data_IF_783733902089
#
_entry.id   IF_783733902089
#
_cell.length_a   1.000
_cell.length_b   1.000
_cell.length_c   1.000
_cell.angle_alpha   90.00
_cell.angle_beta   90.00
_cell.angle_gamma   90.00
#
_symmetry.space_group_name_H-M   'P 1'
#
loop_
_entity.id
_entity.type
_entity.pdbx_description
1 polymer ?
#
# COMPACT_ATOMS: atom_id res chain seq x y z
N UNK A 1 8.61 -17.60 -12.61
CA UNK A 1 10.17 -17.71 -12.68
C UNK A 1 10.60 -16.77 -11.66
N UNK A 2 11.51 -16.44 -10.67
CA UNK A 2 12.58 -15.58 -10.43
C UNK A 2 13.10 -14.86 -11.24
N UNK A 3 12.52 -13.45 -11.15
CA UNK A 3 12.97 -12.35 -11.92
C UNK A 3 12.12 -11.55 -13.21
N UNK A 4 10.34 -12.42 -12.92
CA UNK A 4 8.91 -11.89 -13.95
C UNK A 4 8.69 -10.53 -13.27
N UNK A 5 8.70 -10.21 -12.16
CA UNK A 5 8.15 -9.46 -10.98
C UNK A 5 9.43 -8.39 -10.34
N UNK A 6 9.51 -6.97 -11.11
CA UNK A 6 10.03 -5.99 -10.14
C UNK A 6 9.48 -5.59 -8.93
N UNK A 7 9.18 -4.99 -7.91
CA UNK A 7 9.22 -4.11 -6.96
C UNK A 7 9.77 -2.83 -6.58
N UNK A 8 9.76 -1.72 -7.21
CA UNK A 8 11.03 -1.09 -6.74
C UNK A 8 10.43 0.30 -5.83
N UNK A 9 10.63 0.69 -5.01
CA UNK A 9 10.15 1.97 -3.52
C UNK A 9 11.02 3.12 -4.08
N UNK A 10 10.01 3.98 -4.21
CA UNK A 10 10.39 5.62 -4.89
C UNK A 10 9.50 6.51 -4.51
N UNK A 11 10.39 7.76 -4.15
CA UNK A 11 9.87 8.76 -3.14
C UNK A 11 9.52 9.78 -4.18
N UNK A 12 8.69 10.32 -5.50
CA UNK A 12 8.82 11.20 -6.11
C UNK A 12 8.32 12.63 -5.36
N UNK A 13 9.13 13.68 -5.20
CA UNK A 13 8.84 15.07 -4.52
C UNK A 13 8.57 14.63 -2.93
N UNK A 14 8.88 13.69 -2.55
CA UNK A 14 8.39 13.33 -1.00
C UNK A 14 7.56 12.36 -1.51
N UNK A 15 6.58 11.99 -2.14
CA UNK A 15 5.17 11.42 -2.29
C UNK A 15 5.78 10.02 -2.50
N UNK A 16 5.26 8.95 -1.59
CA UNK A 16 5.84 7.65 -1.65
C UNK A 16 5.19 6.79 -2.94
N UNK A 17 5.71 6.26 -3.58
CA UNK A 17 5.22 5.45 -5.16
C UNK A 17 5.93 4.19 -4.76
N UNK A 18 5.45 3.34 -5.28
CA UNK A 18 5.98 1.94 -5.94
C UNK A 18 6.16 1.75 -7.57
N UNK A 19 7.14 1.43 -7.91
CA UNK A 19 7.06 0.68 -9.41
C UNK A 19 6.93 -0.72 -9.36
N UNK A 20 5.99 -0.81 -10.04
CA UNK A 20 5.68 -2.61 -9.91
C UNK A 20 5.58 -3.22 -11.73
N UNK A 21 6.98 -3.76 -11.94
CA UNK A 21 7.07 -4.34 -13.55
C UNK A 21 6.82 -5.70 -13.69
N UNK A 22 6.30 -6.20 -14.54
CA UNK A 22 6.13 -7.54 -14.60
C UNK A 22 6.22 -7.87 -16.01
N UNK A 23 7.15 -8.72 -15.85
CA UNK A 23 7.72 -8.96 -17.75
C UNK A 23 6.47 -9.70 -18.16
N UNK A 24 6.48 -9.29 -19.62
CA UNK A 24 5.54 -10.67 -20.42
C UNK A 24 6.72 -12.07 -20.46
N UNK A 25 5.85 -12.96 -20.37
CA UNK A 25 6.16 -14.15 -20.45
C UNK A 25 6.35 -14.97 -22.29
N UNK A 26 7.13 -15.84 -22.39
CA UNK A 26 7.41 -16.01 -23.70
C UNK A 26 5.76 -16.46 -24.42
N UNK A 27 5.52 -15.66 -25.78
CA UNK A 27 6.74 -15.23 -26.43
C UNK A 27 6.67 -13.72 -26.13
N UNK A 28 6.06 -13.35 -25.10
CA UNK A 28 6.24 -11.30 -25.37
C UNK A 28 7.39 -11.50 -24.05
N UNK A 29 8.78 -12.18 -24.35
CA UNK A 29 9.62 -11.22 -23.36
C UNK A 29 10.03 -10.30 -23.38
N UNK A 30 10.40 -9.16 -24.58
CA UNK A 30 10.50 -8.27 -24.74
C UNK A 30 9.36 -7.30 -24.06
N UNK A 31 8.45 -7.45 -23.73
CA UNK A 31 7.30 -6.72 -23.21
C UNK A 31 7.22 -6.85 -21.97
N UNK A 32 6.82 -5.72 -21.07
CA UNK A 32 6.37 -5.61 -19.92
C UNK A 32 5.13 -4.20 -19.68
N UNK A 33 5.02 -4.64 -18.29
CA UNK A 33 3.77 -4.24 -17.60
C UNK A 33 4.53 -3.03 -16.80
N UNK A 34 4.80 -1.88 -16.49
CA UNK A 34 5.16 -1.42 -15.31
C UNK A 34 3.72 -0.37 -15.01
N UNK A 35 3.50 -0.70 -13.46
CA UNK A 35 2.41 0.13 -13.05
C UNK A 35 2.91 1.07 -11.81
N UNK A 36 2.55 2.09 -12.10
CA UNK A 36 2.42 3.45 -11.01
C UNK A 36 1.35 2.99 -10.17
N UNK A 37 1.77 2.44 -8.78
CA UNK A 37 0.84 2.61 -7.27
C UNK A 37 0.97 3.69 -6.61
N UNK A 38 0.31 4.38 -6.29
CA UNK A 38 0.18 5.67 -5.46
C UNK A 38 -1.41 5.42 -4.74
N UNK A 39 -0.96 6.06 -3.73
CA UNK A 39 -2.41 6.37 -2.46
C UNK A 39 -2.40 7.54 -2.11
N UNK A 40 -1.13 8.67 -2.35
CA UNK A 40 -1.28 9.96 -1.45
C UNK A 40 -2.35 11.04 -2.44
N UNK A 41 -3.56 11.40 -1.91
CA UNK A 41 -4.38 12.40 -2.49
C UNK A 41 -3.97 13.17 -3.49
N UNK A 42 -2.51 13.99 -3.39
CA UNK A 42 -2.75 14.98 -4.38
C UNK A 42 -1.54 14.83 -5.52
N UNK A 43 -1.52 13.30 -5.73
CA UNK A 43 -1.35 12.87 -6.80
C UNK A 43 -1.66 11.63 -7.66
N UNK A 44 -2.92 11.16 -7.34
CA UNK A 44 -4.12 10.48 -7.58
C UNK A 44 -4.74 11.47 -8.63
N UNK A 45 -4.72 12.95 -8.87
CA UNK A 45 -5.38 13.71 -10.21
C UNK A 45 -4.70 13.17 -11.59
N UNK A 46 -3.28 12.39 -11.51
CA UNK A 46 -2.78 11.74 -13.03
C UNK A 46 -3.79 10.35 -12.83
N UNK A 47 -4.01 9.88 -12.08
CA UNK A 47 -5.16 8.12 -12.04
C UNK A 47 -6.49 8.56 -12.56
N UNK A 48 -6.73 7.55 -13.48
CA UNK A 48 -8.07 7.66 -13.40
C UNK A 48 -8.94 7.66 -12.18
N UNK A 49 -10.18 8.54 -12.18
CA UNK A 49 -11.42 8.58 -11.03
C UNK A 49 -12.53 8.65 -11.97
N UNK A 50 -13.19 8.05 -11.03
CA UNK A 50 -14.76 7.51 -11.35
C UNK A 50 -15.63 8.07 -10.13
N UNK A 51 -16.62 9.03 -10.11
CA UNK A 51 -17.46 9.69 -9.03
C UNK A 51 -18.69 8.50 -9.22
N UNK A 52 -18.39 7.77 -8.02
CA UNK A 52 -19.81 6.24 -7.77
C UNK A 52 -19.97 6.79 -6.30
N UNK A 53 -21.78 7.83 -6.12
CA UNK A 53 -22.17 8.02 -5.26
C UNK A 53 -22.24 7.16 -3.96
N UNK A 54 -21.77 7.85 -2.65
CA UNK A 54 -21.03 8.94 -2.09
C UNK A 54 -19.83 9.55 -2.69
N UNK A 55 -18.99 8.94 -3.03
CA UNK A 55 -17.62 9.46 -2.76
C UNK A 55 -16.83 9.10 -4.80
N UNK A 56 -16.17 10.26 -4.80
CA UNK A 56 -15.27 10.17 -5.82
C UNK A 56 -13.86 8.84 -5.35
N UNK A 57 -13.79 7.95 -6.37
CA UNK A 57 -12.92 6.93 -6.24
C UNK A 57 -11.88 7.16 -7.53
N UNK A 58 -10.69 6.89 -7.12
CA UNK A 58 -9.31 6.63 -7.72
C UNK A 58 -9.02 5.34 -7.88
N UNK A 59 -8.21 4.83 -9.26
CA UNK A 59 -7.69 4.12 -9.25
C UNK A 59 -6.45 4.38 -8.62
N UNK A 60 -5.58 3.22 -7.70
CA UNK A 60 -4.27 3.60 -7.18
C UNK A 60 -3.24 3.21 -7.68
N UNK A 61 -3.62 2.21 -8.59
CA UNK A 61 -2.89 1.20 -9.37
C UNK A 61 -2.68 1.99 -11.32
N UNK A 62 -1.91 2.95 -11.72
CA UNK A 62 -1.97 3.11 -13.04
C UNK A 62 -1.11 2.12 -13.64
N UNK A 63 -1.67 1.22 -14.77
CA UNK A 63 -1.20 0.52 -15.57
C UNK A 63 -0.98 0.93 -16.81
N UNK A 64 0.75 0.77 -17.42
CA UNK A 64 1.30 0.93 -18.67
C UNK A 64 1.27 -0.39 -19.02
N UNK A 65 1.09 -1.10 -20.37
CA UNK A 65 0.94 -2.34 -20.55
C UNK A 65 1.61 -2.19 -22.18
N UNK A 66 2.64 -3.31 -22.64
CA UNK A 66 2.72 -3.64 -23.94
C UNK A 66 4.14 -3.09 -23.84
N UNK A 67 5.20 -2.25 -22.87
CA UNK A 67 6.04 -1.29 -23.03
C UNK A 67 7.02 -2.44 -23.18
N UNK A 68 8.17 -1.48 -24.46
CA UNK A 68 9.04 -2.54 -24.58
C UNK A 68 9.91 -2.51 -23.63
N UNK A 69 10.55 -3.94 -23.18
CA UNK A 69 11.56 -3.62 -21.77
C UNK A 69 13.24 -2.87 -22.09
N UNK A 70 13.20 -3.18 -23.37
CA UNK A 70 14.41 -1.74 -23.94
C UNK A 70 14.47 -0.66 -23.04
N UNK A 71 13.38 -0.01 -23.28
CA UNK A 71 12.62 1.48 -22.66
C UNK A 71 13.24 1.64 -21.23
N UNK A 72 12.67 0.54 -20.34
CA UNK A 72 12.93 0.51 -19.38
C UNK A 72 14.09 -0.05 -18.57
N UNK A 73 15.17 -0.62 -19.71
CA UNK A 73 16.46 -0.83 -19.72
C UNK A 73 17.23 0.98 -20.04
N UNK A 74 16.46 1.42 -20.69
CA UNK A 74 17.37 2.48 -20.95
C UNK A 74 18.00 3.60 -19.63
N UNK A 75 19.08 3.97 -19.66
CA UNK A 75 19.57 4.64 -18.41
C UNK A 75 19.27 6.12 -18.31
N UNK A 76 18.90 6.85 -19.41
CA UNK A 76 18.13 7.83 -19.31
C UNK A 76 16.56 7.99 -18.51
N UNK A 77 16.03 6.89 -18.91
CA UNK A 77 14.72 6.37 -17.92
C UNK A 77 15.13 6.53 -16.36
N UNK A 78 16.09 5.76 -16.16
CA UNK A 78 16.77 5.95 -14.52
C UNK A 78 17.33 6.95 -13.82
N UNK A 79 18.04 7.78 -14.83
CA UNK A 79 18.45 8.88 -14.05
C UNK A 79 17.39 9.97 -13.47
N UNK A 80 16.35 9.91 -14.93
CA UNK A 80 15.24 10.84 -14.77
C UNK A 80 14.19 10.49 -13.58
N UNK A 81 14.06 9.04 -13.47
CA UNK A 81 13.50 8.42 -12.22
C UNK A 81 13.96 8.46 -10.89
N UNK A 82 14.99 8.68 -10.93
CA UNK A 82 15.88 8.73 -9.78
C UNK A 82 16.72 10.65 -9.18
N UNK A 83 16.44 11.57 -10.64
CA UNK A 83 16.06 13.22 -10.50
C UNK A 83 15.04 13.14 -9.98
N UNK A 84 13.84 12.82 -10.28
CA UNK A 84 12.43 13.22 -9.73
C UNK A 84 12.52 12.42 -7.92
N UNK A 85 13.00 11.61 -8.42
CA UNK A 85 13.22 11.19 -6.64
C UNK A 85 13.72 12.10 -5.63
N UNK A 86 14.93 12.89 -6.43
CA UNK A 86 15.57 13.33 -5.40
C UNK A 86 15.66 14.87 -5.28
N UNK A 87 14.91 15.26 -6.20
CA UNK A 87 13.85 16.97 -6.20
C UNK A 87 13.21 17.14 -5.13
N UNK A 88 13.49 17.79 -4.56
CA UNK A 88 12.56 18.84 -3.92
C UNK A 88 12.00 19.96 -4.71
N UNK A 89 10.53 20.73 -4.69
CA UNK A 89 10.11 21.14 -5.21
C UNK A 89 10.77 22.49 -5.08
N UNK A 90 11.58 23.44 -6.33
CA UNK A 90 12.29 24.47 -6.49
C UNK A 90 11.66 25.05 -6.93
N UNK A 91 11.35 26.53 -6.74
CA UNK A 91 11.06 27.70 -6.74
C UNK A 91 11.41 27.86 -8.52
N UNK A 92 11.95 27.66 -8.96
CA UNK A 92 12.42 27.85 -9.64
C UNK A 92 12.24 26.48 -11.32
N UNK A 93 11.75 25.79 -11.14
CA UNK A 93 11.38 24.61 -11.67
C UNK A 93 9.98 24.70 -12.62
N UNK A 94 10.23 24.44 -13.99
CA UNK A 94 8.26 24.66 -15.33
C UNK A 94 7.81 23.42 -14.68
N UNK A 95 8.20 22.02 -14.23
CA UNK A 95 7.64 21.09 -13.91
C UNK A 95 7.68 20.63 -12.85
N UNK A 96 7.03 20.33 -11.87
CA UNK A 96 7.08 19.42 -10.30
C UNK A 96 7.69 18.21 -10.59
N UNK A 97 8.24 17.86 -9.56
CA UNK A 97 8.86 15.82 -9.75
C UNK A 97 8.14 15.46 -10.16
N UNK A 98 6.35 15.30 -9.89
CA UNK A 98 5.49 14.54 -10.01
C UNK A 98 4.80 14.65 -11.19
N UNK A 99 4.63 15.79 -11.95
CA UNK A 99 4.71 16.29 -13.52
C UNK A 99 5.92 16.01 -14.34
N UNK A 100 6.99 15.89 -13.83
CA UNK A 100 8.32 15.23 -14.98
C UNK A 100 7.75 13.57 -14.72
N UNK A 101 7.70 12.78 -13.38
CA UNK A 101 7.38 11.62 -13.17
C UNK A 101 5.89 11.15 -14.52
N UNK A 102 5.19 11.20 -14.33
CA UNK A 102 4.02 11.32 -14.95
C UNK A 102 3.75 11.99 -16.62
N UNK A 103 4.14 12.99 -17.21
CA UNK A 103 4.26 14.01 -18.14
C UNK A 103 5.34 13.48 -19.01
N UNK A 104 6.70 13.43 -18.49
CA UNK A 104 7.81 12.82 -19.25
C UNK A 104 8.16 11.87 -19.35
N UNK A 105 8.63 10.86 -17.52
CA UNK A 105 9.12 9.99 -18.02
C UNK A 105 8.24 8.74 -18.28
N UNK A 106 6.49 8.84 -17.80
CA UNK A 106 6.06 7.68 -18.17
C UNK A 106 5.50 7.42 -19.45
N UNK A 107 5.40 9.05 -20.63
CA UNK A 107 5.43 9.04 -21.98
C UNK A 107 6.68 8.72 -22.27
N UNK A 108 7.46 8.98 -22.04
CA UNK A 108 8.97 8.11 -22.61
C UNK A 108 8.93 6.57 -22.73
N UNK A 109 8.29 6.03 -21.45
CA UNK A 109 8.35 4.55 -21.07
C UNK A 109 7.28 4.16 -22.21
N UNK A 110 6.55 4.60 -22.46
CA UNK A 110 5.21 4.26 -23.24
C UNK A 110 5.50 4.20 -24.38
N UNK A 111 6.67 5.72 -25.33
CA UNK A 111 6.43 5.99 -26.57
C UNK A 111 5.34 6.59 -27.41
N UNK A 112 4.47 7.20 -26.22
CA UNK A 112 3.56 7.93 -26.64
C UNK A 112 2.87 9.03 -25.44
N UNK A 113 1.72 9.38 -25.49
CA UNK A 113 1.07 10.28 -24.32
C UNK A 113 0.41 9.24 -22.98
N UNK A 114 0.48 9.68 -22.12
CA UNK A 114 0.04 9.16 -21.14
C UNK A 114 -1.19 8.91 -21.45
N UNK A 115 -2.08 9.36 -21.67
CA UNK A 115 -3.46 9.34 -21.52
C UNK A 115 -3.72 8.59 -22.83
N UNK A 116 -2.74 8.21 -24.20
CA UNK A 116 -3.19 7.35 -24.85
C UNK A 116 -2.83 5.82 -24.03
N UNK A 117 -1.68 6.10 -23.79
CA UNK A 117 -1.20 4.72 -23.28
C UNK A 117 -2.16 4.13 -22.07
N UNK A 118 -3.03 5.23 -21.04
CA UNK A 118 -4.06 4.52 -20.27
C UNK A 118 -4.98 4.60 -20.56
N UNK A 119 -5.76 4.60 -21.72
CA UNK A 119 -6.63 4.59 -22.65
C UNK A 119 -6.32 3.39 -23.13
N UNK A 120 -5.54 2.58 -23.35
CA UNK A 120 -5.14 1.22 -23.77
C UNK A 120 -5.20 0.30 -22.96
N UNK A 121 -4.67 0.47 -21.85
CA UNK A 121 -4.58 -0.22 -20.84
C UNK A 121 -5.80 -0.26 -19.88
N UNK A 122 -6.83 0.65 -19.81
CA UNK A 122 -8.19 0.65 -19.48
C UNK A 122 -9.13 -0.52 -20.27
N UNK A 123 -8.37 -0.44 -21.67
CA UNK A 123 -9.51 -1.18 -22.38
C UNK A 123 -9.33 -2.63 -22.27
N UNK A 124 -8.00 -3.07 -21.69
CA UNK A 124 -7.42 -4.27 -21.79
C UNK A 124 -7.77 -5.09 -20.30
N UNK A 125 -8.08 -4.21 -19.41
CA UNK A 125 -7.86 -4.51 -17.98
C UNK A 125 -8.87 -5.18 -17.41
N UNK A 126 -8.16 -6.78 -17.15
CA UNK A 126 -9.76 -7.42 -16.70
C UNK A 126 -9.97 -7.22 -14.98
N UNK A 127 -9.63 -6.04 -14.32
CA UNK A 127 -9.38 -5.55 -13.18
C UNK A 127 -10.53 -4.35 -12.72
N UNK A 128 -11.00 -3.95 -13.72
CA UNK A 128 -12.08 -3.30 -13.59
C UNK A 128 -11.91 -2.32 -12.11
N UNK A 129 -13.20 -2.21 -12.11
CA UNK A 129 -14.00 -1.11 -10.75
C UNK A 129 -13.35 -1.81 -9.47
N UNK A 130 -13.33 -2.76 -9.20
CA UNK A 130 -12.15 -3.37 -7.86
C UNK A 130 -11.38 -2.71 -7.62
N UNK A 131 -10.49 -2.42 -8.25
CA UNK A 131 -8.95 -1.50 -8.00
C UNK A 131 -9.08 -0.21 -7.56
N UNK A 132 -10.72 0.82 -7.42
CA UNK A 132 -10.58 1.82 -7.31
C UNK A 132 -10.79 2.22 -5.94
N UNK A 133 -10.36 2.89 -5.26
CA UNK A 133 -10.66 3.45 -3.71
C UNK A 133 -10.19 5.04 -3.67
N UNK A 134 -11.17 5.44 -2.38
CA UNK A 134 -11.14 6.37 -1.82
C UNK A 134 -9.78 6.97 -1.60
N UNK A 135 -9.72 8.51 -1.75
CA UNK A 135 -8.11 9.06 -1.65
C UNK A 135 -8.10 8.52 0.34
N UNK A 136 -6.49 8.60 0.56
CA UNK A 136 -5.88 8.77 1.62
C UNK A 136 -5.77 10.33 1.85
N UNK A 137 -6.01 10.67 2.98
CA UNK A 137 -5.45 12.53 3.26
C UNK A 137 -4.85 11.59 4.61
N UNK A 138 -4.63 10.67 5.39
CA UNK A 138 -3.19 10.96 6.10
C UNK A 138 -2.04 10.19 5.56
N UNK A 139 -1.00 10.98 6.13
CA UNK A 139 0.29 11.06 5.87
C UNK A 139 1.10 9.76 5.69
N UNK A 140 0.15 9.09 6.13
CA UNK A 140 0.67 7.33 5.63
C UNK A 140 0.34 6.92 4.09
N UNK A 141 0.96 7.30 3.62
CA UNK A 141 0.14 6.93 2.29
C UNK A 141 1.40 5.86 1.68
N UNK A 142 2.17 5.73 1.82
CA UNK A 142 3.31 4.79 1.54
C UNK A 142 2.61 3.05 2.36
N UNK A 143 2.37 3.03 3.63
CA UNK A 143 1.47 1.89 3.89
C UNK A 143 0.50 1.16 2.96
N UNK A 144 -0.22 2.19 2.47
CA UNK A 144 -1.19 2.46 1.55
C UNK A 144 -0.36 1.41 -0.06
N UNK A 145 0.80 2.28 -0.49
CA UNK A 145 0.64 1.76 -1.60
C UNK A 145 1.43 0.65 -1.35
N UNK A 146 1.69 0.09 -0.63
CA UNK A 146 2.58 -1.79 -0.14
C UNK A 146 0.97 -2.47 -0.42
N UNK A 147 0.24 -1.84 0.55
CA UNK A 147 -0.99 -2.83 0.68
C UNK A 147 -1.61 -3.11 -0.75
N UNK A 148 -1.63 -1.77 -1.37
CA UNK A 148 -2.23 -1.83 -2.97
C UNK A 148 -1.52 -2.27 -4.24
N UNK A 149 -0.06 -2.15 -3.92
CA UNK A 149 0.92 -3.19 -4.77
C UNK A 149 0.45 -4.42 -4.40
N UNK A 150 0.81 -4.73 -3.26
CA UNK A 150 0.21 -6.42 -2.64
C UNK A 150 -1.33 -6.47 -3.23
N UNK A 151 -2.10 -5.66 -3.37
CA UNK A 151 -3.39 -6.61 -3.55
C UNK A 151 -3.49 -6.40 -5.32
N UNK A 152 -2.62 -5.85 -5.81
CA UNK A 152 -2.52 -5.69 -7.69
C UNK A 152 -2.20 -6.85 -8.02
N UNK A 153 -0.61 -7.43 -7.34
CA UNK A 153 0.09 -8.06 -7.29
C UNK A 153 -0.91 -9.70 -7.42
N UNK A 154 -1.80 -10.07 -6.06
CA UNK A 154 -2.32 -10.84 -5.68
C UNK A 154 -3.56 -11.31 -6.73
N UNK A 155 -4.29 -10.22 -7.42
CA UNK A 155 -5.54 -10.18 -8.76
C UNK A 155 -4.80 -10.57 -9.41
N UNK A 156 -3.58 -9.84 -10.50
CA UNK A 156 -3.23 -10.01 -11.36
C UNK A 156 -2.71 -11.22 -11.87
N UNK A 157 -2.06 -12.25 -10.25
CA UNK A 157 -1.67 -13.67 -10.89
C UNK A 157 -3.18 -14.46 -10.24
N UNK A 158 -4.16 -13.75 -10.28
CA UNK A 158 -5.62 -14.99 -10.55
C UNK A 158 -6.24 -15.01 -9.11
N UNK A 159 -5.65 -14.65 -8.18
CA UNK A 159 -6.55 -14.55 -7.23
C UNK A 159 -7.82 -13.45 -6.72
N UNK A 160 -9.44 -14.30 -6.48
CA UNK A 160 -10.01 -12.94 -6.50
C UNK A 160 -10.14 -11.78 -5.84
N UNK A 161 -10.89 -11.38 -5.22
CA UNK A 161 -11.58 -9.74 -4.38
C UNK A 161 -11.98 -10.66 -3.02
N UNK A 162 -12.48 -11.90 -3.16
CA UNK A 162 -12.67 -12.44 -2.11
C UNK A 162 -11.52 -13.53 -1.27
N UNK A 163 -10.83 -13.96 -1.75
CA UNK A 163 -9.62 -14.42 -1.68
C UNK A 163 -8.34 -13.41 -1.34
N UNK A 164 -8.07 -12.23 -2.21
CA UNK A 164 -7.29 -10.94 -0.88
C UNK A 164 -8.33 -10.55 0.16
N UNK A 165 -9.62 -10.28 -0.14
CA UNK A 165 -9.98 -9.95 1.34
C UNK A 165 -9.70 -11.06 2.52
N UNK A 166 -9.82 -12.27 2.06
CA UNK A 166 -9.52 -13.06 3.55
C UNK A 166 -7.99 -12.94 3.40
N UNK A 167 -7.07 -13.43 2.63
CA UNK A 167 -5.62 -13.22 2.51
C UNK A 167 -5.68 -11.55 3.63
N UNK A 168 -6.14 -10.40 3.16
CA UNK A 168 -5.76 -9.37 3.78
C UNK A 168 -6.32 -9.41 5.45
N UNK A 169 -7.08 -10.38 5.45
CA UNK A 169 -7.56 -10.20 7.16
C UNK A 169 -6.53 -11.53 8.29
N UNK A 170 -6.05 -12.15 7.46
CA UNK A 170 -5.05 -13.18 8.12
C UNK A 170 -3.82 -12.31 8.11
N UNK A 171 -3.90 -11.07 6.91
CA UNK A 171 -2.10 -10.12 6.94
C UNK A 171 -2.60 -9.68 8.53
N UNK A 172 -3.80 -8.72 8.66
CA UNK A 172 -3.85 -7.99 10.10
C UNK A 172 -3.96 -9.22 11.45
N UNK A 173 -4.40 -10.36 11.37
CA UNK A 173 -4.15 -11.06 12.10
C UNK A 173 -3.01 -11.32 12.53
N UNK A 174 -1.91 -12.24 11.46
CA UNK A 174 -0.54 -11.80 11.74
C UNK A 174 0.06 -10.94 12.68
N UNK A 175 -0.36 -10.12 11.67
CA UNK A 175 0.36 -8.39 12.47
C UNK A 175 -0.13 -8.38 14.17
N UNK A 176 -1.27 -8.46 14.03
CA UNK A 176 -1.77 -8.81 16.06
C UNK A 176 -1.16 -9.44 16.18
N UNK A 177 -1.02 -10.58 16.14
CA UNK A 177 0.08 -11.78 16.96
C UNK A 177 1.38 -11.17 16.62
N UNK A 178 2.36 -10.23 15.67
CA UNK A 178 3.50 -10.22 15.96
C UNK A 178 3.32 -9.10 17.25
N UNK A 179 2.43 -7.61 17.55
CA UNK A 179 2.24 -6.73 18.30
C UNK A 179 2.16 -7.51 19.99
N UNK A 180 1.18 -8.62 20.11
CA UNK A 180 0.62 -9.48 20.95
C UNK A 180 2.21 -10.01 21.56
N UNK A 181 2.98 -10.19 20.85
CA UNK A 181 4.49 -11.35 21.09
C UNK A 181 5.12 -10.02 21.44
N UNK A 182 5.23 -8.68 20.84
CA UNK A 182 5.81 -7.84 21.60
C UNK A 182 5.27 -7.21 22.93
N UNK A 183 4.11 -7.69 23.19
CA UNK A 183 4.00 -6.80 24.35
C UNK A 183 4.38 -7.64 25.83
N UNK A 184 4.81 -8.91 25.11
CA UNK A 184 5.37 -9.53 26.31
C UNK A 184 7.25 -9.54 26.99
N UNK A 185 7.35 -8.25 26.12
CA UNK A 185 8.64 -7.94 26.51
C UNK A 185 8.35 -6.27 26.62
N UNK A 186 7.69 -5.89 26.45
CA UNK A 186 7.12 -4.68 26.41
C UNK A 186 6.66 -3.93 28.25
N UNK A 187 7.72 -3.29 28.28
CA UNK A 187 7.23 -2.81 30.38
C UNK A 187 6.21 -1.82 30.79
N UNK A 188 5.43 -1.48 29.42
CA UNK A 188 4.93 -0.37 29.67
C UNK A 188 3.80 0.22 28.55
N UNK A 189 2.37 0.24 28.54
CA UNK A 189 1.79 0.42 27.10
C UNK A 189 1.21 2.08 27.48
N UNK A 190 1.07 3.01 26.70
CA UNK A 190 1.12 4.19 26.91
C UNK A 190 -0.36 4.40 26.44
N UNK A 191 -1.76 5.45 26.92
CA UNK A 191 -2.95 5.16 26.27
C UNK A 191 -3.09 5.35 25.08
N UNK A 192 -2.31 6.30 24.13
CA UNK A 192 -2.04 5.81 22.23
C UNK A 192 -2.04 4.40 22.00
N UNK A 193 -0.94 3.79 22.28
CA UNK A 193 -0.91 2.55 22.12
C UNK A 193 -1.95 1.51 22.35
N UNK A 194 -2.88 1.34 23.62
CA UNK A 194 -4.07 0.91 23.71
C UNK A 194 -4.60 1.24 22.72
N UNK A 195 -5.11 2.50 22.56
CA UNK A 195 -6.05 2.61 21.76
C UNK A 195 -5.90 2.66 20.39
N UNK A 196 -4.78 2.74 19.69
CA UNK A 196 -4.35 1.59 18.67
C UNK A 196 -4.76 0.08 18.46
N UNK A 197 -3.99 -0.45 19.11
CA UNK A 197 -4.56 -1.55 19.35
C UNK A 197 -5.75 -2.20 19.50
N UNK A 198 -6.21 -1.80 20.53
CA UNK A 198 -7.96 -1.57 20.65
C UNK A 198 -8.37 -1.22 19.09
N UNK A 199 -8.33 -0.53 18.36
CA UNK A 199 -8.75 -0.38 17.20
C UNK A 199 -8.40 -1.34 16.02
N UNK A 200 -6.93 -1.66 15.93
CA UNK A 200 -6.60 -2.93 15.19
C UNK A 200 -7.41 -4.10 15.76
N UNK A 201 -7.74 -5.09 16.60
CA UNK A 201 -8.46 -5.60 17.09
C UNK A 201 -9.86 -5.57 16.47
N UNK A 202 -10.39 -4.46 16.68
CA UNK A 202 -12.09 -4.25 16.33
C UNK A 202 -12.11 -4.05 14.96
N UNK A 203 -10.93 -3.72 14.10
CA UNK A 203 -11.02 -3.84 12.63
C UNK A 203 -11.16 -5.40 12.54
N UNK A 204 -10.00 -6.20 12.79
CA UNK A 204 -9.45 -7.79 12.79
C UNK A 204 -11.19 -8.38 12.66
N UNK A 205 -11.96 -8.21 14.21
CA UNK A 205 -12.61 -8.73 13.90
C UNK A 205 -14.25 -8.19 13.29
N UNK A 206 -14.06 -7.07 13.23
CA UNK A 206 -15.12 -6.42 12.31
C UNK A 206 -14.83 -7.48 10.55
N UNK A 207 -13.98 -7.12 10.26
CA UNK A 207 -13.51 -7.81 9.36
C UNK A 207 -13.78 -9.48 8.78
N UNK A 208 -13.37 -10.10 9.81
CA UNK A 208 -13.75 -11.11 10.25
C UNK A 208 -15.27 -11.78 9.81
N UNK A 209 -16.33 -10.89 10.91
CA UNK A 209 -17.49 -11.02 11.08
C UNK A 209 -18.31 -10.79 9.60
N UNK A 210 -17.68 -9.51 8.48
CA UNK A 210 -17.96 -9.28 6.97
C UNK A 210 -17.38 -10.52 6.39
N UNK A 211 -16.25 -11.47 6.93
CA UNK A 211 -16.41 -12.52 5.59
C UNK A 211 -17.03 -13.53 6.17
N UNK A 212 -17.35 -14.06 7.25
CA UNK A 212 -18.06 -14.69 7.63
C UNK A 212 -19.54 -14.41 7.29
N UNK A 213 -20.49 -13.41 7.38
CA UNK A 213 -21.45 -12.61 6.08
C UNK A 213 -21.72 -13.11 5.26
N UNK A 214 -20.21 -12.90 4.35
CA UNK A 214 -20.68 -13.27 2.92
C UNK A 214 -21.04 -14.69 2.44
N UNK A 215 -20.51 -15.77 3.70
CA UNK A 215 -21.19 -16.75 3.30
C UNK A 215 -22.68 -16.85 3.38
N UNK A 216 -23.45 -16.41 4.03
CA UNK A 216 -24.66 -16.73 4.43
C UNK A 216 -26.00 -16.29 3.08
N UNK A 217 -25.48 -15.04 1.99
CA UNK A 217 -26.05 -14.43 1.36
C UNK A 217 -26.00 -15.31 -0.47
N UNK A 218 -25.27 -16.15 -1.01
CA UNK A 218 -24.84 -16.19 -2.19
C UNK A 218 -25.59 -17.87 -2.72
N UNK A 219 -26.31 -17.59 -3.84
CA UNK A 219 -27.19 -18.91 -4.51
C UNK A 219 -25.94 -19.69 -4.58
N UNK A 220 -26.06 -20.93 -5.04
CA UNK A 220 -24.87 -22.42 -5.17
C UNK A 220 -24.23 -21.96 -6.50
N UNK A 221 -22.41 -21.71 -6.62
CA UNK A 221 -22.14 -21.64 -7.70
C UNK A 221 -20.80 -21.42 -7.73
N UNK A 222 -20.18 -20.39 -6.95
CA UNK A 222 -19.37 -20.03 -6.74
C UNK A 222 -18.60 -20.39 -5.65
N UNK A 223 -17.44 -21.26 -5.40
CA UNK A 223 -16.53 -21.02 -3.84
C UNK A 223 -16.20 -20.12 -3.17
N UNK A 224 -16.59 -19.48 -2.46
CA UNK A 224 -16.12 -18.14 -1.85
C UNK A 224 -15.83 -18.94 -0.75
N UNK A 225 -14.39 -18.75 -0.39
CA UNK A 225 -13.73 -18.97 1.36
C UNK A 225 -14.13 -17.82 1.93
N UNK A 226 -15.32 -18.65 2.45
CA UNK A 226 -16.43 -17.91 3.67
C UNK A 226 -15.52 -18.09 4.69
N UNK A 227 -15.75 -17.49 5.78
CA UNK A 227 -14.60 -17.75 6.69
C UNK A 227 -15.67 -18.91 7.81
N UNK A 228 -14.93 -19.93 8.27
CA UNK A 228 -15.76 -21.08 9.27
C UNK A 228 -16.06 -20.47 10.40
N UNK A 229 -17.02 -20.93 11.37
CA UNK A 229 -17.34 -20.66 12.67
C UNK A 229 -15.69 -20.84 13.56
N UNK A 230 -15.06 -21.89 13.48
CA UNK A 230 -13.96 -22.09 13.97
C UNK A 230 -12.49 -20.87 13.54
N UNK A 231 -13.24 -20.64 12.52
CA UNK A 231 -12.07 -19.25 12.46
C UNK A 231 -12.45 -18.16 12.58
N UNK A 232 -13.55 -17.76 12.92
CA UNK A 232 -14.51 -16.70 14.07
C UNK A 232 -13.90 -16.90 15.14
N UNK A 233 -14.06 -18.16 15.91
CA UNK A 233 -13.70 -18.36 16.88
C UNK A 233 -12.58 -18.15 17.49
N UNK A 234 -11.31 -18.69 16.40
CA UNK A 234 -9.87 -17.99 16.45
C UNK A 234 -9.42 -16.69 16.39
N UNK A 235 -10.53 -15.64 15.62
CA UNK A 235 -10.13 -14.50 15.94
C UNK A 235 -10.37 -14.02 16.73
N UNK A 236 -11.58 -14.29 17.43
CA UNK A 236 -12.19 -13.82 18.37
C UNK A 236 -11.20 -13.78 19.41
N UNK A 237 -10.81 -15.31 19.75
CA UNK A 237 -10.11 -15.87 20.88
C UNK A 237 -8.68 -15.02 20.71
N UNK A 238 -8.24 -14.68 19.75
CA UNK A 238 -6.49 -13.80 19.36
C UNK A 238 -7.19 -12.13 19.75
N UNK A 239 -8.27 -11.68 19.78
CA UNK A 239 -8.24 -10.53 20.15
C UNK A 239 -8.99 -10.51 21.22
N UNK A 240 -9.12 -11.03 22.59
CA UNK A 240 -9.43 -11.11 23.84
C UNK A 240 -8.04 -11.39 25.05
N UNK A 241 -7.17 -12.41 24.11
CA UNK A 241 -5.57 -12.42 24.23
C UNK A 241 -5.09 -11.48 24.03
N UNK A 242 -5.21 -10.59 23.03
CA UNK A 242 -4.42 -8.90 23.34
C UNK A 242 -4.99 -8.57 23.73
N UNK A 243 -6.47 -8.25 24.55
CA UNK A 243 -7.29 -7.49 25.52
C UNK A 243 -6.25 -7.74 26.64
N UNK A 244 -6.49 -9.11 27.13
CA UNK A 244 -5.86 -9.72 28.31
C UNK A 244 -4.27 -8.90 28.52
N UNK A 245 -3.63 -9.22 27.44
CA UNK A 245 -2.28 -9.14 27.87
C UNK A 245 -2.24 -7.35 27.62
N UNK A 246 -2.53 -6.13 27.62
CA UNK A 246 -2.82 -4.96 27.35
C UNK A 246 -3.15 -4.82 28.42
N UNK A 247 -4.32 -4.93 28.84
CA UNK A 247 -4.89 -4.85 30.68
C UNK A 247 -4.30 -5.16 31.52
N UNK A 248 -3.14 -6.13 31.24
CA UNK A 248 -2.51 -6.86 32.28
C UNK A 248 -0.71 -5.35 32.88
N UNK A 249 -0.69 -4.82 31.36
CA UNK A 249 0.45 -4.01 31.56
C UNK A 249 0.00 -2.81 32.26
N UNK A 250 0.96 -2.09 32.61
CA UNK A 250 1.03 -0.74 33.84
C UNK A 250 0.67 0.14 32.36
N UNK A 251 0.31 1.40 32.87
CA UNK A 251 0.23 2.76 32.09
C UNK A 251 1.52 3.36 32.31
N UNK A 252 1.76 4.19 30.96
CA UNK A 252 2.30 5.52 31.59
C UNK A 252 2.29 5.97 32.87
N UNK A 253 3.75 6.82 33.19
CA UNK A 253 2.90 7.89 34.29
C UNK A 253 2.60 8.78 33.86
N UNK A 254 1.29 9.45 34.40
CA UNK A 254 0.83 10.86 33.84
C UNK A 254 1.84 11.83 33.47
N UNK A 255 3.13 11.91 33.49
CA UNK A 255 4.06 12.99 33.26
C UNK A 255 5.26 12.21 32.03
N UNK A 256 5.04 10.99 31.76
CA UNK A 256 5.88 10.55 30.69
C UNK A 256 5.94 10.79 29.50
N UNK A 257 6.73 11.86 28.99
CA UNK A 257 6.62 12.60 27.76
C UNK A 257 6.42 10.97 26.80
N UNK A 258 5.60 10.66 25.87
CA UNK A 258 5.27 9.87 24.66
C UNK A 258 6.89 9.04 23.97
N UNK A 259 7.13 8.37 24.33
CA UNK A 259 8.32 8.06 23.48
C UNK A 259 8.38 8.38 21.72
N UNK A 260 9.17 9.39 20.94
CA UNK A 260 9.18 9.76 20.14
C UNK A 260 8.77 8.61 18.98
N UNK A 261 7.88 8.86 18.06
CA UNK A 261 7.52 7.90 17.37
C UNK A 261 8.32 7.56 16.44
N UNK A 262 8.65 5.86 16.14
CA UNK A 262 9.46 5.65 14.79
C UNK A 262 9.36 6.18 13.74
N UNK A 263 10.35 7.07 12.86
CA UNK A 263 10.14 7.19 11.71
C UNK A 263 11.09 6.49 10.99
N UNK A 264 10.06 6.09 10.46
CA UNK A 264 10.29 4.50 9.79
C UNK A 264 10.71 5.13 7.54
N UNK A 265 10.68 6.30 7.39
CA UNK A 265 10.24 7.24 6.87
C UNK A 265 10.42 8.78 6.44
N UNK A 266 11.25 9.35 5.54
CA UNK A 266 11.43 10.37 5.63
C UNK A 266 10.44 11.52 5.67
N UNK A 267 9.13 10.99 5.26
CA UNK A 267 7.23 11.09 5.12
C UNK A 267 7.30 11.65 6.52
N UNK A 268 7.54 10.57 7.74
CA UNK A 268 7.35 10.99 9.41
C UNK A 268 7.35 11.83 10.02
N UNK A 269 8.85 12.95 9.14
CA UNK A 269 9.35 13.94 9.63
C UNK A 269 8.58 15.29 10.17
N UNK A 270 7.10 15.27 9.70
CA UNK A 270 6.30 16.17 10.54
C UNK A 270 5.91 15.22 11.85
N UNK A 271 6.20 14.56 12.59
CA UNK A 271 6.20 13.63 14.18
C UNK A 271 6.93 14.27 14.72
N UNK A 272 8.15 15.50 14.27
CA UNK A 272 8.78 16.02 14.92
C UNK A 272 10.03 15.77 15.52
N UNK A 273 10.73 14.65 15.26
CA UNK A 273 12.31 14.35 15.28
C UNK A 273 13.02 13.85 14.63
N UNK A 274 14.19 13.91 14.59
CA UNK A 274 15.47 13.53 13.52
C UNK A 274 15.81 12.48 13.31
N UNK A 275 16.18 12.13 11.63
CA UNK A 275 16.01 10.56 11.52
C UNK A 275 17.04 9.15 12.04
N UNK A 276 17.14 8.23 12.00
CA UNK A 276 17.42 7.35 12.83
C UNK A 276 18.98 7.40 12.89
N UNK A 277 19.20 7.78 11.37
CA UNK A 277 20.99 8.04 10.97
C UNK A 277 21.55 9.09 12.57
N UNK A 278 20.76 10.42 12.60
CA UNK A 278 21.43 10.90 13.30
C UNK A 278 20.99 10.63 14.91
N UNK A 279 20.24 9.55 15.28
CA UNK A 279 19.53 9.39 16.20
C UNK A 279 21.15 8.30 16.62
N UNK A 280 22.01 7.37 15.54
CA UNK A 280 22.94 6.02 15.82
C UNK A 280 24.15 7.25 16.18
N UNK A 281 24.17 8.35 15.52
CA UNK A 281 25.43 8.69 15.67
C UNK A 281 25.29 9.96 17.19
N UNK A 282 24.51 10.13 17.48
CA UNK A 282 24.76 10.67 19.04
C UNK A 282 24.76 9.61 20.13
N UNK A 283 25.54 8.25 19.86
CA UNK A 283 25.72 7.11 20.56
C UNK A 283 27.48 6.93 20.56
N UNK A 284 27.97 7.69 19.83
CA UNK A 284 29.62 8.07 20.19
C UNK A 284 29.86 8.97 21.48
#
# INVERSE_FOLDING_TARGET
EPGGTTVLPCAVGGVPILFVILRGLAPEEESCTLTVVNCDASSLSYHHCAAVPPKIKFDTCLQLRGLQLRQLQDQAFWAMAWFTASSVDGENMKLTPLQMMYEVLLSFAAGESLDQAMLQAKSTSALGADMMHTPRRSETAHYGCARHALRYLLLTNGLTVHEYKFLSMLLRSQMLRMAQHDLRVCPKVSPAERKILGLASRQLAHKAAKLARCSIGMQAGVACHALSTEGMAAVRLQVEEVKMALDGLPGDAPKAVAPPPLILSAADKHLGQQPLVQMLNGIQ
#
